data_IF_259183139320
#
_entry.id   IF_259183139320
#
_cell.length_a   1.000
_cell.length_b   1.000
_cell.length_c   1.000
_cell.angle_alpha   90.00
_cell.angle_beta   90.00
_cell.angle_gamma   90.00
#
_symmetry.space_group_name_H-M   'P 1'
#
loop_
_entity.id
_entity.type
_entity.pdbx_description
1 polymer ?
#
# COMPACT_ATOMS: atom_id res chain seq x y z
N UNK A 1 -7.99 57.48 -45.50
CA UNK A 1 -7.12 56.58 -46.05
C UNK A 1 -7.07 55.48 -45.42
N UNK A 2 -7.98 54.33 -45.05
CA UNK A 2 -6.80 53.27 -44.18
C UNK A 2 -7.17 52.17 -44.87
N UNK A 3 -5.99 51.44 -45.32
CA UNK A 3 -5.97 50.19 -46.13
C UNK A 3 -6.19 48.86 -45.52
N UNK A 4 -7.13 48.21 -45.91
CA UNK A 4 -7.84 47.22 -45.18
C UNK A 4 -7.07 45.44 -45.81
N UNK A 5 -5.92 45.18 -44.86
CA UNK A 5 -5.01 43.62 -45.62
C UNK A 5 -6.20 42.53 -45.47
N UNK A 6 -6.83 41.89 -45.84
CA UNK A 6 -7.17 40.57 -46.07
C UNK A 6 -6.60 40.05 -46.64
N UNK A 7 -6.10 39.27 -45.66
CA UNK A 7 -5.37 38.04 -46.26
C UNK A 7 -6.37 36.70 -46.56
N UNK A 8 -6.04 36.33 -47.84
CA UNK A 8 -6.90 35.23 -47.90
C UNK A 8 -6.13 33.77 -47.44
N UNK A 9 -6.56 32.91 -46.56
CA UNK A 9 -5.80 31.78 -46.35
C UNK A 9 -6.72 30.47 -47.10
N UNK A 10 -5.77 29.96 -48.63
CA UNK A 10 -5.93 28.88 -49.00
C UNK A 10 -6.51 27.48 -48.11
N UNK A 11 -7.10 26.40 -47.98
CA UNK A 11 -7.35 25.40 -47.38
C UNK A 11 -6.97 24.39 -48.08
N UNK A 12 -5.46 23.77 -48.13
CA UNK A 12 -5.61 22.43 -48.48
C UNK A 12 -6.65 21.68 -49.41
N UNK A 13 -6.67 20.81 -50.39
CA UNK A 13 -7.91 19.85 -50.73
C UNK A 13 -7.71 18.96 -49.85
N UNK A 14 -9.16 18.10 -50.18
CA UNK A 14 -9.47 16.85 -49.64
C UNK A 14 -8.76 15.58 -49.37
N UNK A 15 -8.37 15.11 -48.26
CA UNK A 15 -7.86 13.67 -48.76
C UNK A 15 -8.99 12.67 -48.44
N UNK A 16 -9.06 12.09 -49.68
CA UNK A 16 -10.14 11.15 -50.20
C UNK A 16 -10.00 9.87 -49.23
N UNK A 17 -11.45 9.74 -48.95
CA UNK A 17 -11.74 8.13 -47.91
C UNK A 17 -10.93 6.89 -48.30
N UNK A 18 -10.37 6.47 -47.49
CA UNK A 18 -9.77 5.35 -47.50
C UNK A 18 -10.78 4.13 -46.39
N UNK A 19 -10.70 3.44 -47.24
CA UNK A 19 -11.43 1.87 -47.19
C UNK A 19 -12.21 1.54 -45.46
N UNK A 20 -13.45 0.99 -45.51
CA UNK A 20 -13.68 0.34 -44.26
C UNK A 20 -13.43 -0.82 -44.38
N UNK A 21 -12.31 -0.79 -43.31
CA UNK A 21 -11.84 -2.49 -43.05
C UNK A 21 -13.33 -2.78 -42.21
N UNK A 22 -13.72 -3.98 -42.07
CA UNK A 22 -14.90 -4.75 -41.31
C UNK A 22 -14.15 -4.90 -40.24
N UNK A 23 -14.81 -4.94 -38.63
CA UNK A 23 -14.28 -6.11 -37.56
C UNK A 23 -13.67 -7.24 -37.54
N UNK A 24 -12.47 -6.95 -37.07
CA UNK A 24 -11.59 -8.50 -37.04
C UNK A 24 -12.21 -8.71 -35.55
N UNK A 25 -12.59 -9.71 -35.59
CA UNK A 25 -13.02 -10.41 -34.52
C UNK A 25 -11.76 -10.99 -33.45
N UNK A 26 -10.94 -9.86 -33.16
CA UNK A 26 -10.09 -10.48 -31.88
C UNK A 26 -10.09 -11.90 -31.31
N UNK A 27 -9.69 -13.44 -31.62
CA UNK A 27 -9.83 -14.59 -30.71
C UNK A 27 -9.56 -14.01 -29.46
N UNK A 28 -10.26 -14.29 -28.59
CA UNK A 28 -9.41 -14.45 -26.93
C UNK A 28 -8.32 -14.98 -27.06
N UNK A 29 -6.87 -14.90 -27.35
CA UNK A 29 -5.74 -15.73 -26.94
C UNK A 29 -5.77 -15.36 -24.97
N UNK A 30 -6.03 -16.35 -24.11
CA UNK A 30 -5.32 -16.70 -23.50
C UNK A 30 -3.90 -16.13 -22.63
N UNK A 31 -3.35 -15.13 -22.17
CA UNK A 31 -2.51 -14.61 -21.38
C UNK A 31 -1.82 -15.70 -21.13
N UNK A 32 -1.43 -16.33 -21.31
CA UNK A 32 0.43 -16.92 -21.83
C UNK A 32 1.21 -16.38 -20.70
N UNK A 33 0.95 -16.64 -19.70
CA UNK A 33 1.46 -15.75 -18.38
C UNK A 33 3.28 -16.39 -18.51
N UNK A 34 4.01 -15.50 -19.56
CA UNK A 34 5.68 -15.78 -19.69
C UNK A 34 6.23 -15.21 -17.83
N UNK A 35 6.80 -16.54 -17.42
CA UNK A 35 7.30 -15.61 -16.07
C UNK A 35 8.56 -15.02 -16.36
N UNK A 36 9.05 -13.95 -15.97
CA UNK A 36 10.73 -13.59 -16.02
C UNK A 36 11.59 -14.74 -15.53
N UNK A 37 12.79 -14.09 -16.39
CA UNK A 37 13.53 -15.11 -16.30
C UNK A 37 14.70 -14.33 -15.07
N UNK A 38 15.28 -14.93 -13.84
CA UNK A 38 16.34 -14.02 -13.15
C UNK A 38 17.67 -14.25 -13.84
N UNK A 39 18.07 -12.98 -13.96
CA UNK A 39 18.99 -12.86 -15.01
C UNK A 39 20.29 -12.69 -14.78
N UNK A 40 20.69 -12.84 -13.51
CA UNK A 40 21.89 -13.60 -12.97
C UNK A 40 21.48 -13.60 -11.33
N UNK A 41 21.56 -14.93 -11.01
CA UNK A 41 21.70 -15.48 -9.92
C UNK A 41 23.61 -14.94 -9.55
N UNK A 42 23.79 -13.99 -8.33
CA UNK A 42 25.25 -13.98 -7.79
C UNK A 42 25.44 -14.33 -6.42
N UNK A 43 25.72 -15.51 -6.38
CA UNK A 43 25.89 -15.45 -4.57
C UNK A 43 27.45 -15.06 -4.13
N UNK A 44 27.29 -14.44 -2.56
CA UNK A 44 28.54 -14.11 -2.21
C UNK A 44 29.58 -14.19 -2.76
N UNK A 45 30.03 -15.01 -3.05
CA UNK A 45 31.07 -16.08 -3.50
C UNK A 45 31.80 -15.75 -5.53
N UNK A 46 31.03 -14.97 -5.87
CA UNK A 46 30.97 -14.40 -7.30
C UNK A 46 30.35 -15.36 -8.04
N UNK A 47 29.78 -16.90 -7.30
CA UNK A 47 29.03 -18.14 -8.41
C UNK A 47 27.98 -17.33 -8.85
N UNK A 48 27.55 -17.97 -10.14
CA UNK A 48 26.95 -17.34 -10.82
C UNK A 48 25.94 -19.24 -10.80
N UNK A 49 24.56 -19.21 -10.23
CA UNK A 49 23.93 -19.96 -10.42
C UNK A 49 22.80 -20.25 -11.89
N UNK A 50 22.68 -21.11 -12.07
CA UNK A 50 21.65 -21.08 -13.77
C UNK A 50 20.36 -20.97 -12.90
N UNK A 51 19.49 -20.34 -13.74
CA UNK A 51 18.06 -20.03 -13.48
C UNK A 51 17.31 -21.54 -13.81
N UNK A 52 17.44 -22.54 -13.40
CA UNK A 52 17.09 -24.46 -13.16
C UNK A 52 16.06 -24.16 -12.16
N UNK A 53 15.25 -25.33 -12.39
CA UNK A 53 14.52 -25.68 -11.29
C UNK A 53 15.10 -25.69 -10.06
N UNK A 54 16.45 -26.65 -10.82
CA UNK A 54 17.04 -27.47 -9.23
C UNK A 54 18.55 -26.32 -9.07
N UNK A 55 18.92 -25.35 -9.66
CA UNK A 55 19.63 -23.92 -9.10
C UNK A 55 18.75 -23.39 -8.22
N UNK A 56 17.50 -22.95 -8.36
CA UNK A 56 16.56 -22.19 -7.49
C UNK A 56 16.73 -23.15 -6.36
N UNK A 57 16.06 -24.40 -6.18
CA UNK A 57 16.02 -25.26 -4.89
C UNK A 57 17.18 -25.30 -4.54
N UNK A 58 18.58 -25.21 -4.83
CA UNK A 58 19.58 -25.09 -4.21
C UNK A 58 19.80 -24.01 -3.45
N UNK A 59 19.64 -22.45 -3.91
CA UNK A 59 19.61 -21.41 -3.35
C UNK A 59 18.35 -21.81 -2.08
N UNK A 60 17.29 -21.99 -2.55
CA UNK A 60 16.33 -21.94 -1.30
C UNK A 60 16.77 -22.73 -0.15
N UNK A 61 17.46 -23.86 -0.32
CA UNK A 61 18.06 -25.00 0.41
C UNK A 61 18.99 -24.33 1.36
N UNK A 62 19.98 -23.49 0.59
CA UNK A 62 21.06 -23.01 1.42
C UNK A 62 20.53 -21.71 2.26
N UNK A 63 19.56 -20.73 1.77
CA UNK A 63 19.10 -19.89 2.65
C UNK A 63 18.71 -20.59 3.71
N UNK A 64 17.50 -21.66 3.64
CA UNK A 64 16.82 -21.92 4.95
C UNK A 64 18.11 -22.92 5.59
N UNK A 65 19.11 -23.28 5.13
CA UNK A 65 20.37 -24.08 6.30
C UNK A 65 21.27 -22.83 7.03
N UNK A 66 20.67 -21.38 6.92
CA UNK A 66 20.49 -20.16 7.27
C UNK A 66 22.32 -19.67 6.78
N UNK A 67 22.53 -19.97 5.01
CA UNK A 67 23.63 -19.50 4.81
C UNK A 67 23.14 -17.77 4.32
N UNK A 68 24.20 -16.87 4.59
CA UNK A 68 24.09 -15.96 3.34
C UNK A 68 23.99 -15.79 2.10
N UNK A 69 22.90 -15.40 1.50
CA UNK A 69 23.09 -15.92 0.04
C UNK A 69 22.14 -14.34 -0.25
N UNK A 70 23.09 -13.45 -1.80
CA UNK A 70 23.03 -12.31 -2.43
C UNK A 70 22.03 -12.40 -3.72
N UNK A 71 21.14 -11.61 -3.97
CA UNK A 71 20.82 -11.88 -5.14
C UNK A 71 20.63 -10.47 -6.17
N UNK A 72 21.28 -10.33 -7.27
CA UNK A 72 20.82 -8.57 -8.05
C UNK A 72 20.02 -9.38 -8.61
N UNK A 73 19.06 -8.39 -8.62
CA UNK A 73 17.80 -8.57 -9.50
C UNK A 73 17.77 -7.55 -10.54
N UNK A 74 17.20 -7.97 -11.54
CA UNK A 74 16.82 -6.49 -12.24
C UNK A 74 15.44 -6.70 -12.32
N UNK A 75 14.79 -5.01 -12.00
CA UNK A 75 13.34 -5.13 -11.78
C UNK A 75 13.05 -3.93 -12.55
N UNK A 76 11.65 -3.91 -13.35
CA UNK A 76 10.93 -2.66 -13.83
C UNK A 76 9.95 -2.18 -12.31
N UNK A 77 10.60 -1.18 -11.62
CA UNK A 77 10.05 -0.58 -10.48
C UNK A 77 8.64 0.19 -10.76
N UNK A 78 8.79 0.97 -11.78
CA UNK A 78 7.42 2.37 -11.63
C UNK A 78 7.50 2.17 -14.12
N UNK A 79 6.55 2.71 -14.42
CA UNK A 79 6.17 2.86 -15.73
C UNK A 79 5.48 4.26 -15.64
N UNK A 80 5.50 5.06 -16.49
CA UNK A 80 4.76 6.37 -16.72
C UNK A 80 4.33 6.30 -18.14
N UNK A 81 3.10 5.46 -18.69
CA UNK A 81 2.81 6.06 -20.38
C UNK A 81 1.85 7.42 -20.20
N UNK A 82 1.94 7.86 -21.82
CA UNK A 82 1.39 9.21 -22.13
C UNK A 82 -0.04 8.73 -21.99
N UNK A 83 -0.74 9.48 -21.38
CA UNK A 83 -2.05 9.84 -21.00
C UNK A 83 -2.85 8.36 -20.54
N UNK A 84 -2.57 7.51 -19.62
CA UNK A 84 -2.43 6.97 -19.27
C UNK A 84 -2.33 6.64 -17.23
N UNK A 85 -3.71 7.32 -16.79
CA UNK A 85 -3.41 7.33 -15.67
C UNK A 85 -3.09 6.00 -14.57
N UNK A 86 -2.41 6.20 -14.21
CA UNK A 86 -1.98 4.98 -12.63
C UNK A 86 -3.19 4.73 -11.91
N UNK A 87 -3.25 3.86 -11.07
CA UNK A 87 -4.55 3.60 -9.91
C UNK A 87 -4.54 5.00 -9.03
N UNK A 88 -3.44 5.64 -7.99
CA UNK A 88 -3.68 6.24 -7.47
C UNK A 88 -3.68 7.74 -8.33
N UNK A 89 -3.94 8.19 -9.37
CA UNK A 89 -3.71 9.40 -10.34
C UNK A 89 -2.67 10.26 -10.16
N UNK A 90 -1.56 9.67 -9.56
CA UNK A 90 -0.54 10.53 -9.58
C UNK A 90 0.35 10.18 -10.78
N UNK A 91 1.20 11.02 -10.96
CA UNK A 91 2.48 11.29 -12.05
C UNK A 91 3.09 12.19 -11.76
N UNK A 92 4.59 11.92 -12.66
CA UNK A 92 5.43 12.90 -12.41
C UNK A 92 5.83 13.87 -13.56
N UNK A 93 6.18 15.22 -13.47
CA UNK A 93 6.62 16.03 -14.85
C UNK A 93 7.65 15.67 -15.24
N UNK A 94 7.46 15.09 -16.60
CA UNK A 94 8.66 14.37 -17.72
C UNK A 94 10.18 15.02 -17.28
N UNK A 95 9.75 16.09 -17.20
CA UNK A 95 11.34 16.95 -16.82
C UNK A 95 12.00 16.44 -16.14
N UNK A 96 11.64 15.45 -15.02
CA UNK A 96 12.06 15.40 -13.78
C UNK A 96 12.46 13.71 -13.66
N UNK A 97 11.78 13.39 -14.75
CA UNK A 97 11.53 11.20 -14.84
C UNK A 97 13.45 11.25 -14.32
N UNK A 98 13.86 11.57 -15.28
CA UNK A 98 15.73 11.13 -15.33
C UNK A 98 16.38 11.30 -14.30
N UNK A 99 15.67 12.37 -13.39
CA UNK A 99 16.60 13.18 -12.41
C UNK A 99 15.82 11.98 -11.34
N UNK A 100 14.66 11.43 -11.28
CA UNK A 100 13.95 11.21 -10.34
C UNK A 100 14.33 9.36 -10.14
N UNK A 101 14.48 9.06 -11.46
CA UNK A 101 14.78 7.65 -11.61
C UNK A 101 16.46 6.88 -11.07
N UNK A 102 17.51 8.22 -10.84
CA UNK A 102 18.84 8.06 -10.72
C UNK A 102 18.60 8.40 -8.81
N UNK A 103 17.46 9.13 -8.56
CA UNK A 103 17.88 9.14 -6.62
C UNK A 103 17.52 7.82 -6.12
N UNK A 104 17.15 7.15 -6.45
CA UNK A 104 16.51 5.58 -6.67
C UNK A 104 17.89 4.48 -5.61
N UNK A 105 19.07 5.29 -6.38
CA UNK A 105 20.45 4.54 -5.92
C UNK A 105 21.03 4.46 -4.95
N UNK A 106 21.45 3.44 -4.34
CA UNK A 106 21.85 3.22 -2.96
C UNK A 106 20.29 3.27 -2.23
N UNK A 107 19.35 3.59 -2.75
CA UNK A 107 17.94 3.37 -1.62
C UNK A 107 17.71 2.28 -1.00
N UNK A 108 16.48 1.94 -0.20
CA UNK A 108 16.09 0.41 0.35
C UNK A 108 15.79 -0.11 -0.45
N UNK A 109 15.74 -1.23 -0.67
CA UNK A 109 14.83 -2.56 -1.22
C UNK A 109 13.74 -2.92 -0.24
N UNK A 110 12.31 -2.49 0.46
CA UNK A 110 11.30 -3.24 1.14
C UNK A 110 10.55 -4.33 1.04
N UNK A 111 9.90 -4.81 1.98
CA UNK A 111 9.19 -5.88 1.89
C UNK A 111 7.59 -5.41 1.49
N UNK A 112 7.77 -4.34 2.09
CA UNK A 112 6.54 -3.52 1.61
C UNK A 112 6.35 -1.77 1.91
N UNK A 113 5.83 -0.86 1.80
CA UNK A 113 5.50 0.39 2.15
C UNK A 113 6.25 0.85 3.56
N UNK A 114 6.11 -0.39 4.20
CA UNK A 114 6.74 0.22 6.01
C UNK A 114 7.95 0.81 5.80
N UNK A 115 8.31 2.35 5.50
CA UNK A 115 9.39 2.59 5.83
C UNK A 115 10.13 2.74 7.43
N UNK A 116 9.19 2.77 8.28
CA UNK A 116 9.78 3.10 9.65
C UNK A 116 10.09 1.63 10.24
N UNK A 117 10.17 0.36 9.53
CA UNK A 117 10.51 -0.72 10.12
C UNK A 117 12.10 -1.21 9.24
N UNK A 118 13.05 -1.73 10.09
CA UNK A 118 14.13 -1.85 9.66
C UNK A 118 14.19 -3.50 9.06
N UNK A 119 13.18 -4.40 9.88
CA UNK A 119 13.05 -5.92 9.52
C UNK A 119 12.39 -6.04 7.82
N UNK A 120 11.59 -4.34 7.55
CA UNK A 120 11.06 -5.19 6.01
C UNK A 120 12.13 -4.65 5.29
N UNK A 121 13.33 -3.97 5.27
CA UNK A 121 14.54 -3.96 4.25
C UNK A 121 14.83 -5.29 3.83
N UNK A 122 14.68 -5.59 2.70
CA UNK A 122 15.15 -7.08 1.81
C UNK A 122 16.58 -6.45 0.97
N UNK A 123 17.30 -5.49 0.70
CA UNK A 123 17.90 -5.01 -0.08
C UNK A 123 18.37 -3.44 0.00
N UNK A 124 18.93 -3.24 -1.10
CA UNK A 124 19.53 -2.07 -2.07
C UNK A 124 19.87 -2.41 -3.38
N UNK A 125 19.11 -0.71 -4.04
CA UNK A 125 19.06 -0.57 -5.13
C UNK A 125 20.37 -0.43 -5.47
N UNK A 126 21.39 -1.22 -5.96
CA UNK A 126 22.74 -0.77 -6.76
C UNK A 126 22.66 -0.14 -7.78
N UNK A 127 21.61 0.01 -8.57
CA UNK A 127 21.81 0.54 -10.14
C UNK A 127 20.38 1.07 -10.25
N UNK A 128 19.70 2.37 -10.71
CA UNK A 128 18.72 3.07 -10.84
C UNK A 128 18.81 3.79 -12.13
N UNK A 129 17.63 3.81 -13.14
CA UNK A 129 17.80 4.37 -14.50
C UNK A 129 16.38 4.31 -15.10
N UNK A 130 16.19 5.87 -15.79
CA UNK A 130 15.24 5.89 -16.44
C UNK A 130 15.33 5.13 -17.73
N UNK A 131 14.40 4.13 -18.21
CA UNK A 131 14.41 3.65 -20.12
C UNK A 131 13.49 4.28 -20.09
N UNK A 132 13.37 4.06 -21.52
CA UNK A 132 12.50 4.62 -22.52
C UNK A 132 11.33 3.38 -22.70
N UNK A 133 10.25 3.34 -22.66
CA UNK A 133 9.24 2.60 -22.90
C UNK A 133 8.24 2.53 -24.02
N UNK A 134 7.14 1.80 -24.65
CA UNK A 134 6.13 2.35 -25.79
C UNK A 134 5.24 3.05 -24.71
N UNK A 135 5.37 4.26 -25.83
CA UNK A 135 4.03 5.45 -24.75
C UNK A 135 4.79 6.09 -23.68
N UNK A 136 5.88 6.12 -23.45
CA UNK A 136 6.51 6.75 -22.33
C UNK A 136 8.00 6.10 -21.50
N UNK A 137 7.70 6.41 -20.23
CA UNK A 137 9.54 5.97 -19.35
C UNK A 137 9.17 5.08 -18.35
N UNK A 138 10.21 4.14 -18.17
CA UNK A 138 10.19 3.04 -16.95
C UNK A 138 11.04 3.22 -16.44
N UNK A 139 11.14 2.95 -15.24
CA UNK A 139 12.10 2.86 -14.57
C UNK A 139 12.87 1.30 -13.98
N UNK A 140 13.96 1.36 -14.31
CA UNK A 140 14.79 0.37 -14.54
C UNK A 140 15.43 0.14 -13.07
N UNK A 141 15.58 -0.92 -12.15
CA UNK A 141 16.59 -1.16 -11.28
C UNK A 141 17.54 -2.33 -11.26
N UNK A 142 18.77 -2.35 -10.77
CA UNK A 142 19.44 -3.02 -10.16
C UNK A 142 19.47 -3.82 -8.19
N UNK A 143 18.18 -5.10 -7.66
CA UNK A 143 18.50 -4.58 -6.24
C UNK A 143 19.31 -5.46 -6.14
N UNK A 144 20.19 -5.84 -5.10
CA UNK A 144 21.17 -6.57 -4.18
C UNK A 144 20.11 -6.84 -3.28
N UNK A 145 19.42 -7.98 -3.72
CA UNK A 145 18.63 -8.57 -2.02
C UNK A 145 19.45 -9.33 -1.62
N UNK A 146 19.75 -9.37 0.29
CA UNK A 146 20.41 -9.59 1.32
C UNK A 146 19.58 -10.83 1.86
N UNK A 147 18.23 -10.28 1.92
CA UNK A 147 17.60 -11.17 3.36
C UNK A 147 17.03 -12.16 3.38
N UNK A 148 16.56 -13.34 3.36
CA UNK A 148 16.29 -14.62 3.48
C UNK A 148 14.95 -14.38 3.20
N UNK A 149 13.55 -13.60 3.70
CA UNK A 149 12.58 -13.14 2.92
C UNK A 149 12.52 -12.72 1.32
N UNK A 150 13.64 -12.15 0.67
CA UNK A 150 13.45 -11.35 -0.33
C UNK A 150 13.85 -12.48 -1.46
N UNK A 151 15.03 -12.85 -0.73
CA UNK A 151 15.84 -14.10 -1.95
C UNK A 151 14.73 -14.70 -2.10
N UNK A 152 14.39 -15.59 -1.13
CA UNK A 152 13.13 -17.13 -0.81
C UNK A 152 11.82 -16.55 -1.77
N UNK A 153 11.33 -14.93 -2.01
CA UNK A 153 10.12 -14.85 -2.46
C UNK A 153 10.68 -14.68 -3.85
N UNK A 154 11.84 -14.26 -4.35
CA UNK A 154 12.06 -14.36 -6.06
C UNK A 154 12.47 -15.47 -6.36
N UNK A 155 13.23 -16.68 -5.42
CA UNK A 155 13.54 -18.04 -6.16
C UNK A 155 11.66 -18.73 -6.18
N UNK A 156 10.70 -18.36 -5.04
CA UNK A 156 9.58 -19.60 -5.26
C UNK A 156 8.89 -18.00 -6.18
N UNK A 157 9.04 -17.45 -6.83
CA UNK A 157 8.49 -16.34 -7.79
C UNK A 157 7.00 -15.75 -7.01
N UNK A 158 6.99 -15.61 -5.57
CA UNK A 158 6.18 -14.70 -5.11
C UNK A 158 6.53 -13.79 -4.75
N UNK A 159 7.56 -12.96 -5.11
CA UNK A 159 7.75 -11.49 -5.02
C UNK A 159 8.16 -11.43 -6.70
N UNK A 160 6.86 -10.62 -7.47
CA UNK A 160 6.88 -10.34 -8.57
C UNK A 160 6.27 -9.32 -9.30
N UNK A 161 6.38 -8.15 -8.39
CA UNK A 161 5.44 -6.51 -8.25
C UNK A 161 5.84 -5.79 -7.38
N UNK A 162 6.12 -4.56 -8.00
CA UNK A 162 6.70 -3.70 -7.42
C UNK A 162 6.35 -2.28 -7.23
N UNK A 163 6.57 -1.23 -6.41
CA UNK A 163 5.98 -0.31 -6.81
C UNK A 163 7.58 0.64 -5.91
N UNK A 164 7.29 2.11 -5.95
CA UNK A 164 8.16 3.24 -5.93
C UNK A 164 8.01 3.88 -4.15
N UNK A 165 8.24 4.75 -3.94
CA UNK A 165 8.18 5.38 -2.58
C UNK A 165 8.81 6.64 -2.75
N UNK A 166 8.47 7.58 -2.59
CA UNK A 166 9.50 9.12 -2.95
C UNK A 166 8.74 10.12 -2.03
N UNK A 167 9.54 10.97 -1.66
CA UNK A 167 9.82 12.30 -1.25
C UNK A 167 9.03 13.42 -2.23
N UNK A 168 8.78 14.77 -1.93
CA UNK A 168 8.47 15.28 -2.63
C UNK A 168 8.74 17.01 -1.64
N UNK A 169 9.03 17.92 -2.42
CA UNK A 169 9.62 19.13 -1.87
C UNK A 169 9.05 20.14 -0.98
N UNK A 170 7.62 19.14 -0.69
CA UNK A 170 6.40 19.77 -0.29
C UNK A 170 5.23 20.31 -0.94
N UNK A 171 3.98 20.50 -0.37
CA UNK A 171 3.10 21.28 -1.28
C UNK A 171 2.55 21.88 -2.75
N UNK A 172 3.65 22.78 -2.75
CA UNK A 172 3.77 23.29 -3.89
C UNK A 172 4.41 23.09 -5.14
N UNK A 173 4.78 21.49 -4.83
CA UNK A 173 5.71 21.33 -5.63
C UNK A 173 4.57 20.15 -6.55
N UNK A 174 3.50 19.97 -6.00
CA UNK A 174 2.23 19.29 -6.52
C UNK A 174 1.45 20.09 -7.30
N UNK A 175 1.25 19.93 -8.61
CA UNK A 175 0.21 20.52 -9.24
C UNK A 175 -0.95 19.75 -9.79
N UNK A 176 -2.28 20.37 -9.84
CA UNK A 176 -3.63 19.86 -10.16
C UNK A 176 -3.28 19.61 -12.14
N UNK A 177 -3.56 18.18 -12.24
CA UNK A 177 -3.32 18.38 -13.89
C UNK A 177 -5.40 19.53 -14.54
N UNK A 178 -5.78 19.70 -13.95
CA UNK A 178 -6.93 20.16 -14.72
C UNK A 178 -6.50 21.82 -14.30
N UNK A 179 -6.33 22.22 -13.14
CA UNK A 179 -6.28 23.44 -12.63
C UNK A 179 -4.47 24.51 -13.20
N UNK A 180 -3.81 23.20 -13.34
CA UNK A 180 -2.25 23.47 -13.46
C UNK A 180 -1.58 24.44 -12.52
N UNK A 181 -2.37 24.47 -11.51
CA UNK A 181 -1.59 25.45 -10.19
C UNK A 181 -1.48 24.70 -8.46
N UNK A 182 -0.59 24.84 -8.07
CA UNK A 182 -0.67 23.58 -6.85
C UNK A 182 -1.71 23.50 -5.98
N UNK A 183 -1.53 22.24 -5.45
CA UNK A 183 -2.75 22.04 -4.68
C UNK A 183 -2.64 22.50 -3.53
N UNK A 184 -3.87 22.55 -2.61
CA UNK A 184 -4.21 23.31 -1.19
C UNK A 184 -4.10 24.86 -1.55
N UNK A 185 -3.47 25.31 -2.62
CA UNK A 185 -2.90 27.06 -2.20
C UNK A 185 -4.51 27.26 -3.01
N UNK A 186 -4.84 27.16 -4.29
CA UNK A 186 -5.65 27.67 -5.06
C UNK A 186 -6.46 26.43 -5.72
N UNK A 187 -6.30 25.87 -5.58
CA UNK A 187 -6.88 24.16 -6.21
C UNK A 187 -7.39 23.18 -5.23
N UNK A 188 -8.41 22.88 -4.93
CA UNK A 188 -8.84 21.66 -3.76
C UNK A 188 -9.39 20.15 -4.80
N UNK A 189 -9.13 19.96 -5.75
CA UNK A 189 -9.09 19.13 -6.64
C UNK A 189 -8.55 17.70 -6.35
N UNK A 190 -8.79 16.05 -5.46
CA UNK A 190 -7.81 15.35 -5.48
C UNK A 190 -7.92 14.36 -6.40
N UNK A 191 -7.15 13.84 -6.53
CA UNK A 191 -6.40 12.57 -7.32
C UNK A 191 -7.69 11.90 -8.03
N UNK A 192 -8.18 11.49 -9.22
CA UNK A 192 -9.17 11.13 -9.36
C UNK A 192 -10.77 11.36 -9.23
N UNK A 193 -10.78 12.30 -8.84
CA UNK A 193 -12.04 13.30 -8.81
C UNK A 193 -11.86 13.51 -10.53
N UNK A 194 -13.64 13.98 -10.82
CA UNK A 194 -14.24 13.80 -12.24
C UNK A 194 -14.54 15.25 -12.06
N UNK A 195 -13.84 15.86 -12.97
CA UNK A 195 -14.13 17.87 -12.92
C UNK A 195 -14.77 17.56 -14.74
N UNK A 196 -16.05 18.30 -14.62
CA UNK A 196 -16.61 18.85 -15.84
C UNK A 196 -15.37 19.81 -16.56
N UNK A 197 -15.37 19.55 -17.90
CA UNK A 197 -14.74 20.23 -18.90
C UNK A 197 -15.51 21.81 -18.86
N UNK A 198 -14.89 22.70 -19.47
CA UNK A 198 -15.92 23.58 -20.75
C UNK A 198 -16.66 22.98 -21.46
N UNK A 199 -17.47 23.87 -21.66
CA UNK A 199 -18.39 23.75 -22.33
C UNK A 199 -17.83 22.62 -23.82
N UNK A 200 -18.71 21.70 -23.58
CA UNK A 200 -18.27 20.51 -25.12
C UNK A 200 -17.34 20.03 -24.71
N UNK A 201 -16.39 20.10 -23.59
CA UNK A 201 -15.49 18.79 -23.03
C UNK A 201 -15.54 17.69 -22.47
N UNK A 202 -15.39 16.88 -22.53
CA UNK A 202 -15.08 15.47 -22.01
C UNK A 202 -14.76 15.60 -20.35
N UNK A 203 -15.00 14.75 -19.38
CA UNK A 203 -14.66 15.65 -17.99
C UNK A 203 -13.42 14.77 -17.58
N UNK A 204 -12.91 15.37 -17.17
CA UNK A 204 -11.64 14.79 -17.18
C UNK A 204 -11.17 14.71 -15.52
N UNK A 205 -10.43 13.52 -15.86
CA UNK A 205 -9.74 13.24 -14.32
C UNK A 205 -8.60 13.42 -13.69
N UNK A 206 -8.92 13.96 -12.34
CA UNK A 206 -7.89 14.85 -11.67
C UNK A 206 -6.54 14.01 -11.60
N UNK A 207 -5.53 14.21 -12.09
CA UNK A 207 -4.06 14.01 -11.37
C UNK A 207 -3.67 14.60 -10.70
N UNK A 208 -2.06 14.48 -9.71
CA UNK A 208 -1.43 15.16 -8.87
C UNK A 208 -0.21 15.21 -9.83
N UNK A 209 0.49 16.21 -10.40
CA UNK A 209 1.71 16.42 -10.79
C UNK A 209 3.08 16.56 -9.96
N UNK A 210 3.91 15.86 -9.51
CA UNK A 210 4.69 15.92 -8.96
C UNK A 210 5.86 16.67 -9.73
N UNK A 211 5.90 17.65 -9.61
CA UNK A 211 7.36 18.56 -10.42
C UNK A 211 8.69 18.30 -9.44
N UNK A 212 8.89 18.08 -8.57
CA UNK A 212 9.85 17.59 -7.77
C UNK A 212 9.72 16.59 -6.80
N UNK A 213 10.96 15.57 -7.04
CA UNK A 213 10.40 14.36 -6.41
C UNK A 213 11.83 13.79 -6.37
N UNK A 214 11.84 12.73 -5.19
CA UNK A 214 13.73 12.25 -4.83
C UNK A 214 12.97 10.82 -4.40
N UNK A 215 13.75 9.68 -4.81
CA UNK A 215 12.78 8.18 -4.22
C UNK A 215 13.63 8.32 -3.38
N UNK A 216 12.90 7.40 -2.39
CA UNK A 216 13.33 6.78 -0.61
C UNK A 216 13.41 5.54 -0.88
N UNK A 217 12.72 5.02 -1.61
CA UNK A 217 12.46 3.14 -1.75
C UNK A 217 12.01 2.31 -2.53
N UNK A 218 12.19 1.06 -2.82
CA UNK A 218 11.40 0.60 -3.50
C UNK A 218 10.89 -0.91 -2.76
N UNK A 219 9.35 -1.00 -3.16
CA UNK A 219 9.18 -2.32 -2.47
C UNK A 219 8.65 -3.39 -2.87
N UNK A 220 8.29 -4.38 -2.23
CA UNK A 220 7.32 -5.38 -3.11
C UNK A 220 5.68 -4.84 -2.75
N UNK A 221 5.10 -5.40 -3.43
CA UNK A 221 3.54 -4.93 -2.98
C UNK A 221 2.71 -6.26 -4.15
N UNK A 222 1.46 -6.61 -3.58
CA UNK A 222 0.46 -7.43 -3.86
C UNK A 222 -0.15 -6.36 -5.38
N UNK A 223 -0.41 -5.37 -5.35
CA UNK A 223 -1.41 -4.39 -6.64
C UNK A 223 -0.61 -3.44 -6.80
N UNK A 224 0.55 -3.57 -7.97
CA UNK A 224 1.47 -1.85 -7.98
C UNK A 224 0.40 -0.99 -8.63
N UNK A 225 0.83 0.00 -7.94
CA UNK A 225 0.11 1.20 -8.41
C UNK A 225 0.17 1.69 -9.84
N UNK A 226 0.87 1.02 -10.75
CA UNK A 226 1.30 0.97 -12.25
C UNK A 226 1.13 -0.04 -12.81
N UNK A 227 0.36 -0.83 -13.72
CA UNK A 227 0.58 -2.11 -14.60
C UNK A 227 1.83 -2.44 -15.21
N UNK A 228 2.54 -3.52 -15.34
CA UNK A 228 3.59 -4.08 -16.04
C UNK A 228 4.99 -3.53 -15.23
N UNK A 229 4.87 -3.23 -13.87
CA UNK A 229 5.85 -3.67 -12.77
C UNK A 229 6.04 -5.13 -12.90
N UNK A 230 7.69 -4.94 -12.37
CA UNK A 230 7.52 -6.89 -12.28
C UNK A 230 9.25 -6.88 -12.52
N UNK A 231 9.88 -8.22 -12.59
CA UNK A 231 10.96 -8.87 -12.61
C UNK A 231 11.18 -8.44 -13.84
N UNK A 232 12.14 -7.90 -14.81
CA UNK A 232 12.12 -7.26 -16.22
C UNK A 232 12.14 -8.02 -17.05
N UNK A 233 10.91 -8.46 -17.75
CA UNK A 233 11.23 -9.40 -18.84
C UNK A 233 11.59 -9.19 -20.21
N UNK A 234 12.35 -7.96 -20.50
CA UNK A 234 13.20 -7.57 -21.66
C UNK A 234 14.35 -8.46 -21.14
N UNK A 235 15.15 -8.77 -20.51
CA UNK A 235 16.48 -9.49 -20.40
C UNK A 235 15.89 -11.02 -20.04
N UNK A 236 14.74 -11.30 -19.57
CA UNK A 236 14.18 -12.64 -20.10
C UNK A 236 14.02 -13.26 -20.80
N UNK A 237 13.50 -12.49 -21.77
CA UNK A 237 13.31 -12.63 -23.26
C UNK A 237 14.34 -12.45 -24.39
N UNK A 238 15.49 -11.56 -24.17
CA UNK A 238 16.75 -12.04 -24.42
C UNK A 238 17.50 -12.97 -23.97
N UNK A 239 17.52 -13.33 -23.18
CA UNK A 239 18.10 -14.62 -22.75
C UNK A 239 17.86 -15.73 -23.17
N UNK A 240 16.39 -15.60 -23.51
CA UNK A 240 15.47 -16.70 -24.10
C UNK A 240 16.45 -16.63 -25.56
N UNK A 241 15.95 -15.35 -26.57
CA UNK A 241 16.81 -15.26 -27.84
C UNK A 241 18.51 -15.52 -27.71
N UNK A 242 19.20 -15.32 -27.01
CA UNK A 242 20.73 -15.29 -26.69
C UNK A 242 21.12 -16.52 -26.32
N UNK A 243 20.10 -17.52 -25.99
CA UNK A 243 20.08 -18.88 -25.66
C UNK A 243 19.98 -19.82 -27.10
N UNK A 244 18.93 -19.26 -27.87
CA UNK A 244 18.37 -19.89 -29.13
C UNK A 244 19.82 -19.49 -29.52
N UNK A 245 20.64 -18.79 -30.19
CA UNK A 245 21.55 -18.57 -30.90
C UNK A 245 22.89 -18.99 -30.31
N UNK A 246 22.80 -19.81 -29.21
CA UNK A 246 24.03 -20.66 -29.04
C UNK A 246 23.81 -22.30 -29.06
N UNK A 247 23.10 -22.92 -29.67
CA UNK A 247 22.56 -24.17 -29.87
C UNK A 247 22.26 -23.98 -31.30
N UNK A 248 23.35 -23.81 -32.61
CA UNK A 248 23.49 -24.24 -33.64
C UNK A 248 22.38 -24.52 -34.49
N UNK A 249 22.76 -25.31 -36.05
CA UNK A 249 23.57 -24.79 -37.10
C UNK A 249 23.00 -24.69 -38.35
N UNK A 250 23.55 -24.21 -39.40
CA UNK A 250 23.05 -23.82 -40.48
C UNK A 250 22.28 -25.02 -41.21
N UNK A 251 20.89 -24.93 -41.38
CA UNK A 251 19.83 -25.60 -41.89
C UNK A 251 18.73 -24.82 -42.27
N UNK A 252 18.58 -24.29 -43.59
CA UNK A 252 16.84 -24.16 -43.99
C UNK A 252 16.20 -25.06 -43.63
N UNK A 253 15.02 -24.25 -42.56
CA UNK A 253 13.49 -25.17 -42.42
C UNK A 253 12.47 -24.26 -42.73
N UNK A 254 12.11 -24.76 -43.91
CA UNK A 254 10.72 -24.04 -44.63
C UNK A 254 9.81 -24.23 -42.71
N UNK A 255 9.19 -23.65 -42.59
CA UNK A 255 7.94 -23.88 -41.24
C UNK A 255 6.88 -24.84 -42.30
N UNK A 256 7.14 -26.04 -41.14
CA UNK A 256 6.02 -27.15 -42.02
C UNK A 256 4.49 -26.48 -40.73
N UNK A 257 3.60 -27.11 -41.47
CA UNK A 257 2.44 -26.78 -40.66
C UNK A 257 2.33 -27.41 -39.46
N UNK A 258 1.57 -26.02 -39.18
CA UNK A 258 1.77 -26.60 -37.46
C UNK A 258 0.29 -27.34 -36.91
N UNK A 259 0.31 -28.17 -37.42
CA UNK A 259 -1.02 -29.38 -37.11
C UNK A 259 -0.77 -29.66 -35.55
N UNK A 260 -1.83 -28.97 -34.75
CA UNK A 260 -1.66 -30.02 -33.24
C UNK A 260 -1.73 -31.49 -33.05
N UNK A 261 -0.38 -31.94 -32.55
CA UNK A 261 -0.32 -32.79 -32.33
C UNK A 261 -0.81 -34.06 -31.56
N UNK A 262 -2.04 -33.98 -31.73
CA UNK A 262 -3.00 -34.59 -31.01
C UNK A 262 -2.75 -35.75 -29.94
N UNK A 263 -1.05 -36.47 -30.47
CA UNK A 263 -0.55 -37.59 -29.72
C UNK A 263 -0.06 -36.75 -28.36
N UNK A 264 0.52 -35.75 -28.47
CA UNK A 264 1.57 -35.00 -27.17
C UNK A 264 0.09 -34.88 -26.48
N UNK A 265 -0.98 -33.97 -26.40
CA UNK A 265 -2.22 -33.79 -25.90
C UNK A 265 -2.90 -34.88 -24.83
N UNK A 266 -2.90 -36.06 -25.63
CA UNK A 266 -2.90 -37.52 -25.00
C UNK A 266 -2.03 -37.81 -23.91
N UNK A 267 -0.65 -37.90 -24.61
CA UNK A 267 0.41 -37.95 -23.19
C UNK A 267 0.22 -37.37 -22.07
N UNK A 268 0.19 -35.79 -22.48
CA UNK A 268 -0.25 -34.87 -20.88
C UNK A 268 -1.31 -35.11 -20.23
N UNK A 269 -2.50 -35.86 -20.42
CA UNK A 269 -3.31 -36.13 -19.95
C UNK A 269 -3.29 -37.57 -19.42
N UNK A 270 -2.53 -38.08 -19.71
CA UNK A 270 -2.26 -39.84 -19.19
C UNK A 270 -2.96 -40.93 -20.39
N UNK A 271 -3.54 -39.98 -21.02
CA UNK A 271 -3.98 -41.04 -21.96
C UNK A 271 -3.32 -41.99 -23.18
N UNK A 272 -3.72 -43.30 -23.33
CA UNK A 272 -2.60 -43.81 -24.26
C UNK A 272 -2.34 -43.21 -25.81
N UNK A 273 -1.12 -43.44 -26.71
CA UNK A 273 -1.38 -42.62 -27.86
C UNK A 273 -2.08 -42.69 -29.03
N UNK A 274 -2.99 -44.01 -28.69
CA UNK A 274 -4.01 -43.87 -29.82
C UNK A 274 -5.10 -43.56 -29.19
N UNK A 275 -5.39 -42.56 -28.23
CA UNK A 275 -6.51 -42.54 -27.84
C UNK A 275 -7.53 -41.38 -28.72
N UNK A 276 -8.88 -41.43 -29.09
CA UNK A 276 -9.52 -40.99 -30.24
C UNK A 276 -9.06 -39.10 -29.98
N UNK A 277 -9.40 -38.33 -31.11
CA UNK A 277 -9.73 -37.03 -31.13
C UNK A 277 -11.02 -36.36 -29.52
N UNK A 278 -12.25 -37.58 -29.59
CA UNK A 278 -13.36 -37.31 -28.46
C UNK A 278 -12.85 -38.10 -27.22
N UNK A 279 -11.65 -38.63 -27.08
CA UNK A 279 -11.43 -39.11 -25.72
C UNK A 279 -10.54 -37.96 -25.35
N UNK A 280 -9.67 -37.26 -25.67
CA UNK A 280 -8.95 -36.44 -25.56
C UNK A 280 -9.54 -35.03 -24.84
N UNK A 281 -10.60 -35.00 -25.86
CA UNK A 281 -11.64 -33.07 -25.72
C UNK A 281 -12.26 -34.07 -24.71
N UNK A 282 -12.52 -35.12 -24.09
CA UNK A 282 -13.48 -35.55 -23.04
C UNK A 282 -12.24 -35.42 -21.77
N UNK A 283 -11.28 -35.70 -21.93
CA UNK A 283 -9.95 -35.42 -20.76
C UNK A 283 -10.14 -34.23 -20.66
N UNK A 284 -9.86 -33.32 -21.90
CA UNK A 284 -9.73 -31.63 -21.18
C UNK A 284 -11.08 -31.29 -20.46
N UNK A 285 -12.54 -31.44 -21.00
CA UNK A 285 -13.23 -30.80 -20.42
C UNK A 285 -13.19 -31.24 -19.27
N UNK A 286 -13.13 -32.43 -18.52
CA UNK A 286 -13.05 -33.07 -17.20
C UNK A 286 -11.80 -32.15 -16.45
N UNK A 287 -10.82 -32.40 -17.06
CA UNK A 287 -9.68 -31.56 -16.26
C UNK A 287 -10.19 -29.99 -16.06
N UNK A 288 -10.98 -28.89 -17.20
CA UNK A 288 -11.41 -27.93 -16.45
C UNK A 288 -12.36 -27.75 -15.69
N UNK A 289 -12.83 -28.63 -16.11
CA UNK A 289 -14.19 -28.80 -14.31
C UNK A 289 -13.47 -29.34 -13.27
N UNK A 290 -12.81 -29.99 -12.99
CA UNK A 290 -11.35 -30.58 -12.12
C UNK A 290 -10.71 -29.20 -11.44
N UNK A 291 -10.38 -28.21 -12.62
CA UNK A 291 -9.82 -26.84 -12.31
C UNK A 291 -10.60 -25.82 -12.07
N UNK A 292 -11.72 -25.92 -12.22
CA UNK A 292 -12.80 -25.20 -11.76
C UNK A 292 -13.21 -25.08 -10.99
N UNK A 293 -12.93 -26.66 -10.31
CA UNK A 293 -13.89 -26.96 -8.66
C UNK A 293 -13.14 -26.59 -7.67
N UNK A 294 -11.56 -27.07 -8.44
CA UNK A 294 -10.13 -26.60 -7.43
C UNK A 294 -10.22 -25.08 -7.38
N UNK A 295 -10.24 -24.31 -8.45
CA UNK A 295 -10.35 -22.89 -7.97
C UNK A 295 -11.44 -22.22 -7.20
N UNK A 296 -12.79 -22.93 -7.08
CA UNK A 296 -13.61 -22.71 -6.03
C UNK A 296 -13.44 -23.24 -4.70
N UNK A 297 -12.61 -24.05 -4.44
CA UNK A 297 -12.39 -24.37 -3.32
C UNK A 297 -11.11 -23.56 -2.46
N UNK A 298 -10.34 -23.27 -3.40
CA UNK A 298 -9.22 -22.37 -2.83
C UNK A 298 -9.64 -21.01 -2.69
N UNK A 299 -10.92 -20.80 -3.53
CA UNK A 299 -11.80 -19.20 -3.16
C UNK A 299 -12.26 -19.14 -1.95
N UNK A 300 -13.13 -20.35 -1.23
CA UNK A 300 -13.85 -20.75 0.02
C UNK A 300 -12.65 -20.64 1.17
N UNK A 301 -11.55 -21.42 0.95
CA UNK A 301 -10.62 -21.54 1.73
C UNK A 301 -9.47 -19.99 2.02
N UNK A 302 -9.90 -19.25 0.82
CA UNK A 302 -9.14 -17.83 1.57
C UNK A 302 -9.79 -17.07 2.13
N UNK A 303 -11.50 -17.13 2.01
CA UNK A 303 -12.62 -15.92 2.48
C UNK A 303 -12.27 -17.16 3.95
N UNK A 304 -12.49 -18.57 4.27
CA UNK A 304 -12.31 -18.36 5.81
C UNK A 304 -10.63 -18.24 6.26
N UNK A 305 -9.76 -18.30 5.79
CA UNK A 305 -8.53 -17.84 6.24
C UNK A 305 -8.34 -16.19 6.54
N UNK A 306 -9.42 -15.21 5.91
CA UNK A 306 -9.95 -13.89 6.43
C UNK A 306 -10.66 -14.03 7.68
N UNK A 307 -11.51 -14.89 7.52
CA UNK A 307 -12.32 -14.76 8.47
C UNK A 307 -11.90 -15.13 9.86
N UNK A 308 -10.90 -15.98 9.65
CA UNK A 308 -10.32 -16.72 11.17
C UNK A 308 -9.28 -15.63 11.33
N UNK A 309 -8.62 -14.70 10.35
CA UNK A 309 -8.02 -13.42 10.93
C UNK A 309 -8.37 -12.49 11.13
N UNK A 310 -9.91 -12.06 10.92
CA UNK A 310 -10.76 -11.12 11.53
C UNK A 310 -10.95 -11.27 12.84
N UNK A 311 -11.54 -12.48 13.36
CA UNK A 311 -12.27 -13.54 14.53
C UNK A 311 -10.09 -12.86 15.57
N UNK A 312 -9.15 -13.22 15.17
CA UNK A 312 -8.03 -13.21 16.15
C UNK A 312 -7.55 -11.62 16.24
N UNK A 313 -8.18 -10.59 15.15
CA UNK A 313 -7.82 -9.32 15.31
C UNK A 313 -8.92 -8.74 15.91
N UNK A 314 -10.18 -9.30 16.35
CA UNK A 314 -10.77 -8.67 17.31
C UNK A 314 -10.53 -9.65 18.74
N UNK A 315 -9.79 -10.28 18.83
CA UNK A 315 -9.28 -11.29 20.44
C UNK A 315 -8.33 -10.18 20.51
N UNK A 316 -7.40 -10.16 19.95
CA UNK A 316 -6.51 -9.16 20.20
C UNK A 316 -6.51 -7.59 21.05
N UNK A 317 -7.55 -6.61 20.05
CA UNK A 317 -8.35 -5.49 20.48
C UNK A 317 -9.10 -6.22 22.04
N UNK A 318 -10.05 -6.55 21.99
CA UNK A 318 -10.39 -7.24 23.54
C UNK A 318 -9.31 -7.37 24.43
N UNK A 319 -8.49 -8.36 24.15
CA UNK A 319 -7.24 -8.67 25.30
C UNK A 319 -6.54 -7.34 25.58
N UNK A 320 -6.29 -6.44 24.56
CA UNK A 320 -5.60 -5.12 25.20
C UNK A 320 -6.42 -4.13 25.95
N UNK A 321 -8.13 -4.56 25.74
CA UNK A 321 -9.00 -3.28 26.50
C UNK A 321 -9.54 -4.17 27.64
N UNK A 322 -8.60 -5.43 28.15
CA UNK A 322 -8.69 -6.29 29.32
C UNK A 322 -7.77 -5.51 30.17
N UNK A 323 -6.48 -5.46 29.39
CA UNK A 323 -5.66 -5.36 29.50
C UNK A 323 -5.59 -3.32 30.55
N UNK A 324 -6.04 -2.79 29.60
CA UNK A 324 -6.36 -1.26 30.24
C UNK A 324 -7.39 -1.47 30.97
N UNK A 325 -8.70 -2.07 31.00
CA UNK A 325 -9.33 -1.84 32.20
C UNK A 325 -9.32 -2.66 33.81
N UNK A 326 -8.04 -3.64 33.88
CA UNK A 326 -7.35 -4.57 35.00
C UNK A 326 -6.89 -3.24 35.53
N UNK A 327 -6.11 -2.25 35.11
CA UNK A 327 -5.45 -1.71 34.93
C UNK A 327 -6.40 -0.07 35.73
N UNK A 328 -6.88 0.15 35.18
CA UNK A 328 -8.06 0.94 36.08
C UNK A 328 -8.71 0.78 36.66
N UNK A 329 -8.68 -0.66 37.12
CA UNK A 329 -9.54 -1.00 38.28
C UNK A 329 -8.62 -1.15 39.60
N UNK A 330 -7.22 -1.49 38.89
CA UNK A 330 -6.18 -1.82 40.25
C UNK A 330 -5.75 -0.29 40.74
N UNK A 331 -5.82 0.64 40.34
CA UNK A 331 -5.21 1.94 41.19
C UNK A 331 -6.17 3.12 40.91
N UNK A 332 -7.49 2.59 40.86
CA UNK A 332 -9.24 2.88 40.95
C UNK A 332 -8.85 4.10 41.49
N UNK A 333 -8.27 4.08 43.27
CA UNK A 333 -8.30 5.44 44.09
C UNK A 333 -7.33 5.88 43.96
N UNK A 334 -6.36 6.22 43.31
CA UNK A 334 -5.65 7.31 42.62
C UNK A 334 -5.79 7.87 41.13
N UNK A 335 -7.19 7.60 40.54
CA UNK A 335 -7.57 8.44 39.01
C UNK A 335 -8.04 9.98 39.64
N UNK A 336 -8.32 10.45 38.97
CA UNK A 336 -8.49 11.51 39.41
C UNK A 336 -10.26 11.99 39.25
N UNK A 337 -11.27 11.54 39.93
CA UNK A 337 -12.74 11.91 39.05
C UNK A 337 -13.21 13.55 38.86
N UNK A 338 -14.01 13.55 37.97
CA UNK A 338 -13.97 15.21 37.24
C UNK A 338 -15.72 14.98 37.46
N UNK A 339 -16.55 16.12 37.92
CA UNK A 339 -17.73 16.54 38.00
C UNK A 339 -17.92 17.34 36.34
N UNK A 340 -19.30 17.47 35.48
CA UNK A 340 -19.63 18.32 34.82
C UNK A 340 -20.23 19.34 35.74
N UNK A 341 -20.72 20.09 34.91
CA UNK A 341 -21.17 21.61 35.25
C UNK A 341 -22.59 21.49 36.13
N UNK A 342 -23.17 20.28 35.75
CA UNK A 342 -24.30 19.54 35.87
C UNK A 342 -24.18 18.78 38.14
N UNK A 343 -23.00 18.71 38.24
CA UNK A 343 -22.00 17.87 39.24
C UNK A 343 -22.41 16.37 38.96
N UNK A 344 -22.75 16.07 38.29
CA UNK A 344 -22.42 14.31 37.31
C UNK A 344 -20.94 14.07 37.02
N UNK A 345 -20.39 12.89 37.81
CA UNK A 345 -18.64 12.44 38.31
C UNK A 345 -19.03 11.86 36.78
N UNK A 346 -17.83 12.39 35.60
CA UNK A 346 -17.09 12.28 34.22
C UNK A 346 -15.45 12.04 35.00
N UNK A 347 -15.00 11.04 33.51
CA UNK A 347 -14.21 10.45 33.67
C UNK A 347 -12.72 12.16 33.28
N UNK A 348 -11.99 12.16 33.84
CA UNK A 348 -11.30 13.51 34.24
C UNK A 348 -10.37 13.03 32.80
N UNK A 349 -9.79 14.06 31.99
CA UNK A 349 -9.04 14.20 31.17
C UNK A 349 -7.95 13.65 31.17
N UNK A 350 -6.94 13.83 32.60
CA UNK A 350 -5.84 13.00 32.97
C UNK A 350 -6.21 11.32 32.63
N UNK A 351 -7.77 10.84 32.64
CA UNK A 351 -7.88 9.37 32.66
C UNK A 351 -8.06 8.90 31.45
N UNK A 352 -8.43 9.99 30.42
CA UNK A 352 -8.36 9.91 29.38
C UNK A 352 -7.29 9.68 28.60
N UNK A 353 -6.17 10.27 28.75
CA UNK A 353 -4.93 10.52 28.39
C UNK A 353 -4.02 9.21 29.01
N UNK A 354 -4.11 9.01 30.14
CA UNK A 354 -3.71 7.55 30.84
C UNK A 354 -4.29 6.39 30.27
N UNK A 355 -5.67 6.36 29.42
CA UNK A 355 -6.08 5.02 28.91
C UNK A 355 -5.60 5.20 27.90
N UNK A 356 -5.19 6.11 27.10
CA UNK A 356 -4.23 6.00 25.72
C UNK A 356 -2.98 5.37 26.12
N UNK A 357 -2.29 6.13 26.84
CA UNK A 357 -1.21 5.73 26.97
C UNK A 357 -0.87 4.10 27.70
N UNK A 358 -1.85 3.17 28.39
CA UNK A 358 -2.43 2.27 28.75
C UNK A 358 -2.33 0.88 27.71
N UNK A 359 -2.90 1.66 26.46
CA UNK A 359 -3.18 1.02 25.25
C UNK A 359 -2.28 0.98 24.54
N UNK A 360 -1.15 1.85 24.51
CA UNK A 360 0.23 1.83 24.04
C UNK A 360 1.04 1.14 24.52
N UNK A 361 1.45 1.56 26.04
CA UNK A 361 2.30 0.85 26.71
C UNK A 361 1.50 0.99 28.41
N UNK A 362 1.52 -0.78 28.73
CA UNK A 362 0.52 -0.81 29.71
C UNK A 362 1.91 -0.64 31.34
N UNK A 363 3.40 -0.97 30.36
CA UNK A 363 3.94 -0.50 31.51
C UNK A 363 4.32 0.69 32.11
N UNK A 364 4.42 1.53 31.42
CA UNK A 364 4.31 3.06 31.87
C UNK A 364 3.70 3.42 32.13
N UNK A 365 2.49 3.38 31.72
CA UNK A 365 0.84 3.54 32.55
C UNK A 365 0.94 3.09 33.90
N UNK A 366 0.50 1.76 33.79
CA UNK A 366 1.34 1.68 35.37
C UNK A 366 2.39 2.34 36.07
N UNK A 367 3.68 2.60 36.65
CA UNK A 367 3.93 3.21 36.43
C UNK A 367 4.09 4.81 37.08
N UNK A 368 2.91 5.22 36.16
CA UNK A 368 2.92 6.81 36.08
C UNK A 368 1.68 6.39 37.04
N UNK A 369 0.40 5.77 37.42
CA UNK A 369 -0.76 5.17 38.28
C UNK A 369 -0.01 4.90 39.76
N UNK A 370 1.07 4.34 39.53
CA UNK A 370 1.84 3.71 40.88
C UNK A 370 2.59 4.77 41.43
N UNK A 371 3.07 6.07 40.48
CA UNK A 371 3.56 7.25 41.42
C UNK A 371 2.64 8.33 41.69
N UNK A 372 1.11 8.18 41.47
CA UNK A 372 -0.12 9.18 42.20
C UNK A 372 -0.40 9.13 43.25
N UNK A 373 -0.89 10.08 44.24
CA UNK A 373 -1.18 10.28 45.33
C UNK A 373 -2.47 9.38 45.47
N UNK A 374 -2.77 9.08 46.89
CA UNK A 374 -4.33 8.17 46.61
C UNK A 374 -4.90 9.32 46.86
N UNK A 375 -6.37 8.89 46.27
CA UNK A 375 -7.28 10.11 46.00
C UNK A 375 -8.34 9.72 47.23
N UNK A 376 -8.79 10.30 47.96
CA UNK A 376 -9.64 9.94 49.25
C UNK A 376 -10.91 10.35 47.96
N UNK A 377 -12.16 9.66 48.59
CA UNK A 377 -13.44 9.24 48.02
C UNK A 377 -13.94 10.54 48.21
N UNK A 378 -13.99 11.78 48.99
CA UNK A 378 -13.82 12.80 48.99
C UNK A 378 -13.52 13.82 48.06
N UNK A 379 -12.72 13.33 47.08
CA UNK A 379 -11.48 13.91 46.65
C UNK A 379 -10.57 14.83 47.17
N UNK A 380 -10.31 14.28 48.18
CA UNK A 380 -9.53 14.99 49.18
C UNK A 380 -7.97 14.27 48.53
N UNK A 381 -6.50 14.62 48.29
CA UNK A 381 -5.18 14.02 48.67
C UNK A 381 -5.31 13.48 49.64
N UNK A 382 -4.53 12.04 49.81
CA UNK A 382 -4.40 11.72 51.40
C UNK A 382 -2.57 12.17 51.57
N UNK A 383 -2.62 12.43 51.91
CA UNK A 383 -1.03 13.26 52.85
C UNK A 383 -0.45 12.14 52.67
N UNK A 384 1.35 12.53 51.94
CA UNK A 384 2.37 11.24 52.19
C UNK A 384 2.78 10.91 53.57
N UNK A 385 2.81 10.10 53.93
CA UNK A 385 3.35 9.84 55.12
C UNK A 385 4.96 10.14 55.35
N UNK A 386 5.24 11.30 55.97
CA UNK A 386 6.74 11.66 56.11
C UNK A 386 7.08 13.35 55.55
N UNK A 387 5.71 14.30 55.38
CA UNK A 387 6.08 15.48 54.84
C UNK A 387 5.75 16.31 55.95
N UNK A 388 7.24 16.02 56.57
CA UNK A 388 6.80 17.25 58.09
C UNK A 388 6.42 18.44 57.03
N UNK A 389 4.80 19.56 57.57
CA UNK A 389 4.32 20.35 56.76
C UNK A 389 5.85 21.76 57.35
N UNK A 390 6.63 22.29 56.36
CA UNK A 390 7.44 23.63 56.70
C UNK A 390 6.34 24.91 57.02
N UNK A 391 6.36 25.22 58.35
CA UNK A 391 5.62 26.33 58.59
C UNK A 391 6.23 27.37 57.67
N UNK A 392 4.68 28.18 57.83
CA UNK A 392 5.19 29.81 57.00
C UNK A 392 4.88 30.28 55.98
N UNK A 393 3.99 29.95 54.97
CA UNK A 393 4.00 31.90 54.46
C UNK A 393 2.77 32.53 54.63
N UNK A 394 2.33 33.83 55.09
CA UNK A 394 1.11 34.22 55.28
C UNK A 394 0.16 34.89 54.10
N UNK A 395 -0.39 34.19 52.67
CA UNK A 395 -1.02 34.64 52.00
C UNK A 395 -2.12 34.76 52.35
N UNK A 396 -3.28 36.23 51.64
CA UNK A 396 -4.56 36.42 52.56
C UNK A 396 -5.46 35.59 51.24
N UNK A 397 -6.52 35.01 51.99
CA UNK A 397 -7.54 34.78 51.48
C UNK A 397 -8.36 35.09 50.13
N UNK A 398 -8.12 34.31 49.07
CA UNK A 398 -8.68 34.74 48.08
C UNK A 398 -7.98 34.26 46.52
N UNK A 399 -8.80 32.86 46.21
CA UNK A 399 -8.27 32.04 45.43
C UNK A 399 -8.71 30.93 45.47
N UNK A 400 -9.41 29.53 44.99
CA UNK A 400 -9.54 28.40 44.95
C UNK A 400 -8.29 27.97 44.48
N UNK A 401 -7.74 26.80 44.55
CA UNK A 401 -6.96 25.78 44.10
C UNK A 401 -7.22 25.77 42.56
N UNK A 402 -6.00 26.33 42.18
CA UNK A 402 -4.52 25.72 41.03
C UNK A 402 -4.16 24.65 41.70
N UNK A 403 -4.16 23.17 41.62
CA UNK A 403 -3.60 21.66 42.02
C UNK A 403 -2.55 22.27 41.45
N UNK A 404 -1.21 21.92 42.23
CA UNK A 404 0.20 22.09 42.02
C UNK A 404 0.37 20.44 41.16
N UNK A 405 0.60 20.54 40.62
CA UNK A 405 1.27 19.50 39.90
C UNK A 405 2.74 19.12 40.31
N UNK A 406 3.00 17.86 40.37
CA UNK A 406 4.72 17.58 40.45
C UNK A 406 5.09 18.29 38.96
N UNK A 407 6.55 19.04 39.56
CA UNK A 407 7.23 19.64 37.87
C UNK A 407 7.63 18.58 37.37
N UNK A 408 7.64 17.60 37.71
CA UNK A 408 8.65 16.51 36.82
C UNK A 408 7.17 15.87 35.72
N UNK A 409 6.15 15.71 36.43
CA UNK A 409 4.99 15.38 35.76
C UNK A 409 4.15 16.30 34.94
N UNK A 410 4.61 17.77 34.83
CA UNK A 410 4.04 18.67 34.46
C UNK A 410 5.20 18.94 33.22
N UNK A 411 6.11 18.74 33.36
CA UNK A 411 7.26 18.50 32.17
C UNK A 411 7.03 17.85 31.22
N UNK A 412 6.59 16.20 31.87
CA UNK A 412 6.46 15.21 31.19
C UNK A 412 5.54 15.10 30.06
N UNK A 413 4.53 15.80 30.47
CA UNK A 413 2.85 16.07 29.89
C UNK A 413 2.71 17.44 29.06
N UNK A 414 4.35 18.32 28.69
CA UNK A 414 4.19 19.44 28.19
C UNK A 414 5.01 18.57 27.05
N UNK A 415 5.96 17.55 26.98
CA UNK A 415 6.47 17.20 26.25
C UNK A 415 5.62 16.69 24.84
N UNK A 416 4.20 16.45 25.02
CA UNK A 416 3.08 16.18 24.20
C UNK A 416 2.22 17.37 23.47
N UNK A 417 3.08 18.15 23.52
CA UNK A 417 2.67 19.88 23.04
C UNK A 417 1.01 20.25 23.21
N UNK A 418 0.25 20.47 24.35
CA UNK A 418 -1.22 21.11 24.38
C UNK A 418 -0.58 21.96 25.01
N UNK A 419 -1.12 23.42 24.90
CA UNK A 419 -1.44 24.51 25.72
C UNK A 419 -3.01 24.74 26.35
N UNK A 420 -2.70 25.06 27.55
CA UNK A 420 -3.62 25.31 28.53
C UNK A 420 -4.56 26.51 27.92
N UNK A 421 -3.69 27.48 27.09
CA UNK A 421 -4.28 28.28 26.38
C UNK A 421 -5.43 28.27 24.91
N UNK A 422 -5.37 26.65 24.27
CA UNK A 422 -6.08 26.90 23.44
C UNK A 422 -7.39 26.12 24.04
N UNK A 423 -7.74 25.80 24.96
CA UNK A 423 -8.87 25.02 25.64
C UNK A 423 -9.68 26.53 25.92
N UNK A 424 -9.06 27.55 26.14
CA UNK A 424 -10.15 28.82 26.54
C UNK A 424 -10.28 29.95 25.58
N UNK A 425 -10.28 29.49 24.40
CA UNK A 425 -10.46 29.87 23.09
C UNK A 425 -12.04 29.33 22.40
N UNK A 426 -12.10 28.02 22.63
CA UNK A 426 -13.25 26.98 21.97
C UNK A 426 -13.62 25.96 23.06
N UNK A 427 -14.50 27.28 23.99
CA UNK A 427 -15.58 26.38 25.14
C UNK A 427 -16.50 25.55 23.36
N UNK A 428 -17.23 24.09 24.23
CA UNK A 428 -18.27 23.51 23.56
C UNK A 428 -19.62 24.11 23.00
N UNK A 429 -19.79 24.42 21.51
CA UNK A 429 -21.16 24.36 20.71
C UNK A 429 -21.50 23.23 21.07
N UNK A 430 -22.41 22.91 21.87
CA UNK A 430 -23.84 22.38 21.86
C UNK A 430 -24.26 21.99 20.58
N UNK A 431 -24.08 20.72 19.75
CA UNK A 431 -24.93 20.32 18.96
C UNK A 431 -25.48 19.24 20.11
N UNK A 432 -26.93 18.99 19.51
CA UNK A 432 -27.32 17.61 20.34
C UNK A 432 -27.10 16.20 19.78
N UNK A 433 -26.47 15.46 21.14
CA UNK A 433 -26.65 14.39 20.43
C UNK A 433 -27.12 13.53 20.31
N UNK A 434 -27.82 13.29 19.43
CA UNK A 434 -28.56 12.07 18.81
C UNK A 434 -28.95 10.50 20.03
N UNK A 435 -29.85 10.36 20.59
CA UNK A 435 -30.10 9.42 21.33
C UNK A 435 -29.42 7.92 20.43
N UNK A 436 -28.58 7.06 20.93
CA UNK A 436 -28.33 5.91 20.62
C UNK A 436 -29.78 4.99 20.11
N UNK A 437 -30.70 5.41 20.52
CA UNK A 437 -32.18 5.00 20.02
C UNK A 437 -32.68 5.44 18.94
N UNK A 438 -32.36 7.01 18.40
CA UNK A 438 -31.90 7.73 17.03
C UNK A 438 -30.99 6.42 16.14
N UNK A 439 -29.84 6.51 15.91
CA UNK A 439 -28.96 5.89 15.67
C UNK A 439 -29.56 4.57 14.66
N UNK A 440 -30.01 4.25 16.02
CA UNK A 440 -30.45 2.44 15.79
C UNK A 440 -31.98 2.51 14.67
N UNK A 441 -32.81 3.67 14.77
CA UNK A 441 -33.55 3.89 13.35
C UNK A 441 -33.16 4.00 12.41
N UNK A 442 -31.93 5.07 12.32
CA UNK A 442 -31.61 5.30 10.94
C UNK A 442 -31.01 3.99 10.23
N UNK A 443 -30.58 3.15 11.14
CA UNK A 443 -29.82 2.44 10.67
C UNK A 443 -30.76 1.08 10.57
N UNK A 444 -31.96 0.91 11.07
CA UNK A 444 -33.04 0.18 10.26
C UNK A 444 -33.61 0.72 9.13
N UNK A 445 -33.50 1.37 9.01
CA UNK A 445 -34.21 2.15 7.82
C UNK A 445 -33.40 1.97 6.73
N UNK A 446 -31.66 1.75 6.52
CA UNK A 446 -31.08 1.40 5.83
C UNK A 446 -31.11 0.36 5.29
N UNK A 447 -31.22 -0.83 6.14
CA UNK A 447 -31.74 -2.41 5.92
C UNK A 447 -33.25 -2.61 4.82
N UNK A 448 -33.89 -1.55 5.16
CA UNK A 448 -35.46 -2.08 4.48
C UNK A 448 -35.32 -1.73 3.03
N UNK A 449 -34.40 -1.06 2.52
CA UNK A 449 -34.55 -0.73 0.66
C UNK A 449 -33.92 -1.67 -0.18
N UNK A 450 -33.59 -3.09 0.39
CA UNK A 450 -32.51 -3.68 -0.71
C UNK A 450 -33.78 -5.72 -0.68
N UNK A 451 -35.07 -5.50 -0.31
CA UNK A 451 -35.66 -6.77 -0.66
C UNK A 451 -36.57 -6.68 -1.69
N UNK A 452 -35.91 -6.99 -3.00
CA UNK A 452 -36.70 -7.40 -4.24
C UNK A 452 -37.20 -8.99 -3.88
N UNK A 453 -38.43 -8.93 -4.04
CA UNK A 453 -39.03 -10.63 -3.88
C UNK A 453 -39.03 -11.06 -5.60
N UNK A 454 -38.19 -11.92 -5.23
CA UNK A 454 -38.32 -13.34 -6.35
C UNK A 454 -40.04 -13.91 -5.62
N UNK A 455 -40.88 -14.31 -6.67
CA UNK A 455 -41.78 -15.27 -6.50
C UNK A 455 -41.72 -16.50 -7.51
N UNK A 456 -41.99 -17.32 -6.60
CA UNK A 456 -42.36 -18.52 -7.47
C UNK A 456 -42.83 -18.46 -9.19
#
# INVERSE_FOLDING_TARGET
MAVTNRRKIELPPEITRSAVHGPQTLRDSEPTFHYPTISQVRLAAGEVVADSKAGRQEIVDRVNAGELVELDVDIRAFQQIDGEPNRNFLRFKKSILRRLARSFQDQPFLQDHVTGSISARGGTITKARAVAIDGGVGFDFTVRMSEPWAVLGVMRRTLDRFSIGWAHGGIDTILCSHDGTPIFTDCFHLPGDLVEGAEDEEPTRVEWIFTEADGIEASAVSVPAVEGTGISEVRAALSQTAALCKSAPTGTMVPEDDSMDLKKIAAKLGLPEDATEATILAAVDASQTAQAEAGAELTALRASQDEMQGQLNTLAVNDKQRTVDALFVEFADRIPKARTTEGQLCAHPAEVELRKLAASDPAAARAILSSMPVVRPDGSLQSIPGEQPHASDDRPAGLASGIAWDPVLASQLNELDISVEEYAAHGPHNGPALSVKEINRQDRARRNVGGGRIVH
#
